data_IF_129202183509
#
_entry.id   IF_129202183509
#
_cell.length_a   1.000
_cell.length_b   1.000
_cell.length_c   1.000
_cell.angle_alpha   90.00
_cell.angle_beta   90.00
_cell.angle_gamma   90.00
#
_symmetry.space_group_name_H-M   'P 1'
#
loop_
_entity.id
_entity.type
_entity.pdbx_description
1 polymer ?
#
# COMPACT_ATOMS: atom_id res chain seq x y z
N UNK A 1 -44.75 40.92 -45.09
CA UNK A 1 -44.43 39.91 -43.84
C UNK A 1 -43.12 39.26 -44.30
N UNK A 2 -42.34 39.39 -45.10
CA UNK A 2 -41.21 39.00 -45.13
C UNK A 2 -39.61 39.33 -44.80
N UNK A 3 -39.61 40.87 -44.62
CA UNK A 3 -38.87 41.19 -43.42
C UNK A 3 -38.35 40.99 -41.93
N UNK A 4 -39.56 40.83 -41.64
CA UNK A 4 -39.82 40.52 -40.11
C UNK A 4 -39.25 38.85 -39.94
N UNK A 5 -39.29 37.86 -41.32
CA UNK A 5 -38.88 36.82 -40.75
C UNK A 5 -36.86 36.27 -41.03
N UNK A 6 -36.64 36.98 -41.60
CA UNK A 6 -35.65 36.94 -41.96
C UNK A 6 -34.66 37.98 -40.33
N UNK A 7 -35.12 38.58 -39.90
CA UNK A 7 -34.65 39.43 -38.43
C UNK A 7 -34.52 38.47 -37.40
N UNK A 8 -35.82 37.90 -37.46
CA UNK A 8 -35.74 36.46 -36.79
C UNK A 8 -35.09 35.46 -36.40
N UNK A 9 -34.52 34.76 -38.03
CA UNK A 9 -33.56 34.17 -38.12
C UNK A 9 -32.20 34.33 -37.78
N UNK A 10 -32.20 35.71 -37.97
CA UNK A 10 -30.36 36.55 -37.97
C UNK A 10 -30.33 36.10 -36.45
N UNK A 11 -31.30 36.54 -35.72
CA UNK A 11 -31.11 36.70 -34.07
C UNK A 11 -31.08 35.02 -33.10
N UNK A 12 -31.55 34.11 -34.22
CA UNK A 12 -31.93 32.59 -33.36
C UNK A 12 -30.51 32.09 -34.07
N UNK A 13 -29.49 32.41 -35.54
CA UNK A 13 -28.35 31.77 -35.54
C UNK A 13 -27.06 32.64 -34.95
N UNK A 14 -27.49 34.02 -34.57
CA UNK A 14 -26.38 34.58 -33.72
C UNK A 14 -26.66 33.80 -32.39
N UNK A 15 -26.97 33.74 -31.52
CA UNK A 15 -27.88 32.99 -30.34
C UNK A 15 -27.02 31.67 -30.24
N UNK A 16 -26.95 30.59 -31.30
CA UNK A 16 -26.57 29.33 -31.25
C UNK A 16 -25.21 29.30 -31.65
N UNK A 17 -24.38 30.55 -32.60
CA UNK A 17 -23.00 30.53 -32.55
C UNK A 17 -22.08 31.05 -31.37
N UNK A 18 -22.92 31.48 -29.63
CA UNK A 18 -22.12 31.59 -28.93
C UNK A 18 -22.22 30.56 -27.72
N UNK A 19 -22.62 29.15 -27.86
CA UNK A 19 -22.57 28.41 -26.83
C UNK A 19 -21.43 27.03 -27.27
N UNK A 20 -20.68 27.46 -28.28
CA UNK A 20 -18.88 26.74 -28.14
C UNK A 20 -18.07 26.96 -27.72
N UNK A 21 -17.73 28.11 -26.72
CA UNK A 21 -16.70 28.37 -26.30
C UNK A 21 -16.40 27.48 -24.56
N UNK A 22 -16.44 26.31 -24.66
CA UNK A 22 -15.95 25.19 -23.70
C UNK A 22 -14.45 24.51 -23.81
N UNK A 23 -13.49 24.45 -23.20
CA UNK A 23 -12.60 23.95 -23.22
C UNK A 23 -11.67 23.32 -24.80
N UNK A 24 -11.04 24.27 -25.13
CA UNK A 24 -10.13 23.98 -26.19
C UNK A 24 -8.79 23.02 -24.89
N UNK A 25 -8.85 21.77 -25.03
CA UNK A 25 -7.69 21.12 -24.23
C UNK A 25 -6.63 21.41 -24.99
N UNK A 26 -5.60 22.25 -24.45
CA UNK A 26 -4.40 22.52 -24.87
C UNK A 26 -3.36 21.38 -24.45
N UNK A 27 -3.62 20.24 -25.24
CA UNK A 27 -2.33 19.28 -25.20
C UNK A 27 -1.75 19.82 -26.27
N UNK A 28 -0.43 21.21 -25.80
CA UNK A 28 0.32 21.21 -26.65
C UNK A 28 1.30 21.80 -25.47
N UNK A 29 1.80 21.20 -24.97
CA UNK A 29 3.30 21.71 -23.97
C UNK A 29 3.77 20.19 -23.70
N UNK A 30 5.13 19.74 -24.76
CA UNK A 30 6.34 19.24 -24.61
C UNK A 30 5.97 17.35 -24.30
N UNK A 31 6.59 16.74 -24.93
CA UNK A 31 7.33 15.68 -24.65
C UNK A 31 8.34 15.77 -23.89
N UNK A 32 7.73 15.89 -22.43
CA UNK A 32 8.68 15.44 -21.09
C UNK A 32 8.65 14.93 -20.90
N UNK A 33 9.94 13.62 -21.69
CA UNK A 33 10.19 12.51 -20.70
C UNK A 33 10.57 13.32 -19.46
N UNK A 34 9.43 12.57 -18.93
CA UNK A 34 9.62 12.26 -17.48
C UNK A 34 10.29 10.70 -17.43
N UNK A 35 11.40 10.60 -18.09
CA UNK A 35 12.55 9.99 -17.37
C UNK A 35 12.59 9.86 -15.68
N UNK A 36 10.91 8.95 -15.77
CA UNK A 36 10.39 7.85 -14.23
C UNK A 36 12.09 7.51 -14.10
N UNK A 37 13.14 8.29 -13.09
CA UNK A 37 14.32 7.38 -13.03
C UNK A 37 13.89 5.64 -12.80
N UNK A 38 14.70 5.51 -13.59
CA UNK A 38 14.49 3.66 -13.89
C UNK A 38 15.29 3.13 -12.96
N UNK A 39 15.26 3.67 -11.85
CA UNK A 39 15.60 3.11 -10.12
C UNK A 39 14.84 3.04 -9.29
N UNK A 40 13.17 3.01 -9.70
CA UNK A 40 12.35 2.36 -8.89
C UNK A 40 12.34 1.48 -9.33
N UNK A 41 12.97 0.25 -8.56
CA UNK A 41 12.80 -1.23 -8.10
C UNK A 41 11.38 -1.72 -8.21
N UNK A 42 10.55 -2.40 -8.65
CA UNK A 42 9.63 -3.01 -8.90
C UNK A 42 9.27 -3.67 -7.26
N UNK A 43 9.01 -2.48 -6.71
CA UNK A 43 8.54 -4.36 -5.45
C UNK A 43 7.30 -4.58 -5.16
N UNK A 44 6.98 -6.17 -5.26
CA UNK A 44 5.71 -6.67 -5.50
C UNK A 44 5.19 -6.88 -3.84
N UNK A 45 4.26 -5.46 -3.30
CA UNK A 45 3.75 -6.09 -2.34
C UNK A 45 2.79 -7.10 -1.93
N UNK A 46 3.03 -7.81 -0.77
CA UNK A 46 2.49 -9.29 -0.30
C UNK A 46 1.95 -8.82 0.95
N UNK A 47 0.55 -8.27 0.73
CA UNK A 47 -0.25 -8.37 2.14
C UNK A 47 -0.83 -9.61 2.59
N UNK A 48 -0.80 -9.68 3.98
CA UNK A 48 -1.23 -11.18 5.06
C UNK A 48 -2.00 -10.47 6.30
N UNK A 49 -3.14 -10.83 6.38
CA UNK A 49 -4.06 -10.62 7.26
C UNK A 49 -3.30 -11.34 8.95
N UNK A 50 -3.26 -10.74 9.90
CA UNK A 50 -2.59 -10.94 11.37
C UNK A 50 -3.35 -11.41 12.05
N UNK A 51 -3.06 -12.70 12.78
CA UNK A 51 -3.97 -12.95 13.81
C UNK A 51 -3.82 -12.77 15.26
N UNK A 52 -2.42 -12.81 15.30
CA UNK A 52 -1.52 -12.25 16.56
C UNK A 52 -0.36 -12.00 16.27
N UNK A 53 0.37 -11.53 17.23
CA UNK A 53 1.65 -10.43 17.40
C UNK A 53 2.13 -11.11 18.82
N UNK A 54 3.09 -11.73 19.13
CA UNK A 54 4.01 -12.30 20.30
C UNK A 54 4.87 -11.30 19.96
N UNK A 55 4.85 -10.65 21.26
CA UNK A 55 6.36 -9.69 21.26
C UNK A 55 7.62 -10.66 22.62
N UNK A 56 8.83 -10.34 22.03
CA UNK A 56 9.83 -10.86 22.89
C UNK A 56 11.16 -9.76 22.54
N UNK A 57 12.39 -10.01 23.11
CA UNK A 57 13.19 -9.31 23.51
C UNK A 57 14.24 -9.36 22.01
N UNK A 58 14.31 -10.47 21.47
CA UNK A 58 14.84 -10.77 20.28
C UNK A 58 14.03 -10.47 18.90
N UNK A 59 12.82 -10.03 19.16
CA UNK A 59 11.69 -9.53 17.92
C UNK A 59 10.18 -9.99 17.96
N UNK A 60 9.64 -9.77 17.22
CA UNK A 60 7.68 -10.27 16.97
C UNK A 60 7.75 -11.73 16.31
N UNK A 61 6.84 -12.48 16.70
CA UNK A 61 6.51 -13.52 16.02
C UNK A 61 5.14 -13.70 15.57
N UNK A 62 4.73 -13.14 14.36
CA UNK A 62 3.65 -12.54 13.53
C UNK A 62 2.65 -13.99 13.11
N UNK A 63 1.54 -14.38 13.47
CA UNK A 63 0.86 -15.35 13.35
C UNK A 63 -0.28 -14.83 12.29
N UNK A 64 0.11 -15.15 10.92
CA UNK A 64 -1.04 -14.69 10.27
C UNK A 64 -1.47 -15.74 9.22
N UNK A 65 -2.33 -15.52 8.53
CA UNK A 65 -3.53 -16.70 7.68
C UNK A 65 -3.06 -17.13 6.39
N UNK A 66 -3.17 -18.28 6.37
CA UNK A 66 -2.33 -19.00 4.66
C UNK A 66 -3.68 -19.50 4.37
N UNK A 67 -4.26 -19.24 3.40
CA UNK A 67 -5.27 -19.48 2.62
C UNK A 67 -6.49 -19.07 3.42
N UNK A 68 -7.77 -20.37 3.61
CA UNK A 68 -9.22 -20.69 4.33
C UNK A 68 -8.89 -20.98 5.40
N UNK A 69 -8.26 -21.81 6.26
CA UNK A 69 -8.33 -22.64 7.02
C UNK A 69 -6.77 -22.61 7.83
N UNK A 70 -5.82 -22.04 7.08
CA UNK A 70 -4.46 -22.84 8.13
C UNK A 70 -4.21 -21.16 8.71
N UNK A 71 -3.11 -21.50 9.26
CA UNK A 71 -1.97 -20.06 10.00
C UNK A 71 -0.59 -20.50 9.94
N UNK A 72 0.20 -19.70 9.35
CA UNK A 72 1.63 -19.71 9.24
C UNK A 72 2.11 -18.94 10.52
N UNK A 73 3.77 -19.08 11.20
CA UNK A 73 4.14 -18.02 12.03
C UNK A 73 5.72 -17.52 10.80
N UNK A 74 5.75 -16.37 11.28
CA UNK A 74 6.95 -15.51 10.90
C UNK A 74 7.94 -15.00 11.98
N UNK A 75 8.83 -14.91 12.43
CA UNK A 75 9.82 -14.60 12.94
C UNK A 75 10.38 -13.49 12.18
N UNK A 76 10.28 -12.20 13.12
CA UNK A 76 10.76 -11.23 12.80
C UNK A 76 11.75 -10.29 13.44
N UNK A 77 13.05 -10.37 13.38
CA UNK A 77 14.03 -9.57 14.06
C UNK A 77 13.89 -8.54 14.90
N UNK A 78 14.19 -8.32 16.19
CA UNK A 78 14.02 -6.71 16.70
C UNK A 78 15.44 -5.76 16.06
N UNK A 79 16.40 -6.42 15.18
CA UNK A 79 17.42 -5.79 14.63
C UNK A 79 17.20 -5.27 12.97
N UNK A 80 16.21 -5.99 12.59
CA UNK A 80 15.20 -5.07 11.63
C UNK A 80 14.51 -3.78 11.73
N UNK A 81 13.83 -3.41 13.18
CA UNK A 81 13.33 -2.37 13.48
C UNK A 81 14.10 -1.16 13.53
N UNK A 82 14.85 -1.25 12.61
CA UNK A 82 15.77 0.12 12.65
C UNK A 82 15.45 1.37 11.79
N UNK A 83 15.91 2.46 12.00
CA UNK A 83 16.03 3.46 10.73
C UNK A 83 16.45 3.06 10.19
N UNK A 84 15.59 2.46 8.69
CA UNK A 84 15.98 2.52 7.39
C UNK A 84 16.05 1.38 7.03
N UNK A 85 16.01 -0.02 8.10
CA UNK A 85 15.91 -1.25 8.23
C UNK A 85 14.98 -2.09 7.57
N UNK A 86 14.83 -3.39 7.74
CA UNK A 86 13.93 -3.79 7.08
C UNK A 86 12.75 -4.03 6.98
N UNK A 87 12.86 -3.90 8.69
CA UNK A 87 11.32 -3.84 9.45
C UNK A 87 10.63 -2.50 9.90
N UNK A 88 9.06 -2.04 9.47
CA UNK A 88 8.80 -0.63 10.33
C UNK A 88 7.54 -1.36 11.19
N UNK A 89 7.17 -1.12 12.17
CA UNK A 89 6.02 -1.09 12.88
C UNK A 89 5.30 0.02 12.69
N UNK A 90 4.11 0.12 12.62
CA UNK A 90 2.62 0.90 12.06
C UNK A 90 2.04 0.22 13.61
N UNK A 91 1.90 1.52 14.60
CA UNK A 91 0.92 1.35 15.16
C UNK A 91 -0.52 2.04 14.99
N UNK A 92 -1.63 1.56 14.75
CA UNK A 92 -3.10 2.64 14.51
C UNK A 92 -3.89 1.76 15.32
N UNK A 93 -5.66 2.31 14.74
CA UNK A 93 -6.91 1.99 15.87
C UNK A 93 -7.46 1.97 14.16
N UNK A 94 -8.63 0.51 14.57
CA UNK A 94 -9.34 0.14 13.49
C UNK A 94 -9.52 -1.11 13.62
N UNK A 95 -10.11 -1.70 12.88
CA UNK A 95 -10.84 -3.27 12.61
C UNK A 95 -10.11 -4.41 11.48
N UNK A 96 -9.05 -3.06 10.64
CA UNK A 96 -8.74 -3.76 9.74
C UNK A 96 -7.33 -3.93 10.32
N UNK A 97 -6.65 -3.86 11.39
CA UNK A 97 -5.59 -4.19 12.06
C UNK A 97 -5.70 -5.33 12.78
N UNK A 98 -4.61 -6.35 13.15
CA UNK A 98 -3.51 -6.29 12.32
C UNK A 98 -3.43 -6.58 11.03
N UNK A 99 -2.24 -6.18 10.75
CA UNK A 99 -1.82 -6.99 9.30
C UNK A 99 -0.59 -6.84 8.82
N UNK A 100 -0.10 -7.45 7.95
CA UNK A 100 1.81 -7.59 7.60
C UNK A 100 1.52 -7.15 5.86
N UNK A 101 2.77 -6.19 5.57
CA UNK A 101 2.69 -6.72 3.81
C UNK A 101 4.51 -6.88 3.85
N UNK A 102 4.68 -7.58 2.82
CA UNK A 102 6.04 -7.64 2.65
C UNK A 102 6.44 -7.33 1.22
N UNK A 103 7.61 -6.83 0.66
CA UNK A 103 7.87 -6.21 -0.27
C UNK A 103 8.84 -7.20 -0.69
N UNK A 104 8.44 -7.43 -1.90
CA UNK A 104 9.68 -8.42 -2.53
C UNK A 104 10.26 -7.54 -3.92
N UNK A 105 11.48 -7.96 -4.57
CA UNK A 105 11.93 -7.58 -5.65
C UNK A 105 11.62 -8.43 -6.91
N UNK A 106 11.91 -8.09 -8.11
CA UNK A 106 11.36 -8.86 -8.93
C UNK A 106 12.10 -10.70 -9.71
N UNK A 107 13.44 -10.58 -8.72
CA UNK A 107 14.14 -11.60 -8.37
C UNK A 107 13.48 -12.57 -7.35
N UNK A 108 12.11 -12.27 -6.56
CA UNK A 108 11.58 -12.46 -5.30
C UNK A 108 12.33 -12.47 -4.24
N UNK A 109 13.31 -12.01 -4.12
CA UNK A 109 14.21 -11.83 -2.93
C UNK A 109 13.47 -10.58 -1.99
N UNK A 110 13.32 -10.69 -1.06
CA UNK A 110 13.20 -10.36 0.87
C UNK A 110 13.58 -8.58 0.27
N UNK A 111 13.04 -7.37 0.14
CA UNK A 111 13.20 -6.39 0.59
C UNK A 111 13.11 -5.82 2.01
N UNK A 112 11.53 -5.75 2.68
CA UNK A 112 11.34 -5.29 3.70
C UNK A 112 10.36 -5.75 3.97
N UNK A 113 9.43 -5.01 5.08
CA UNK A 113 8.53 -5.63 5.52
C UNK A 113 7.52 -4.17 6.52
N UNK A 114 6.63 -4.11 6.16
CA UNK A 114 5.33 -3.16 6.97
C UNK A 114 4.75 -4.09 8.04
N UNK A 115 4.44 -4.05 9.08
CA UNK A 115 3.85 -4.62 10.55
C UNK A 115 2.80 -3.81 10.87
N UNK A 116 1.54 -3.62 10.70
CA UNK A 116 0.84 -2.82 11.24
C UNK A 116 -0.22 -3.41 12.31
N UNK A 117 0.13 -2.95 13.78
CA UNK A 117 -0.94 -3.83 14.75
C UNK A 117 -1.57 -2.29 15.14
N UNK A 118 -2.45 -3.07 16.32
CA UNK A 118 -3.39 -2.46 16.79
C UNK A 118 -2.24 -1.37 18.33
N UNK A 119 -2.60 -0.26 18.30
CA UNK A 119 -2.14 0.28 19.34
C UNK A 119 -2.16 -0.29 20.66
N UNK A 120 -3.41 -0.70 21.33
CA UNK A 120 -3.50 -1.22 22.35
C UNK A 120 -3.00 -2.52 22.31
N UNK A 121 -1.56 -2.34 23.31
CA UNK A 121 -1.17 -4.07 23.63
C UNK A 121 -2.07 -4.38 24.51
N UNK A 122 -3.24 -4.46 25.14
CA UNK A 122 -3.76 -5.15 26.14
C UNK A 122 -5.06 -5.86 25.01
N UNK A 123 -4.95 -6.06 23.46
CA UNK A 123 -5.98 -6.07 22.86
C UNK A 123 -5.33 -7.74 22.59
N UNK A 124 -6.33 -8.48 22.90
CA UNK A 124 -6.19 -10.23 22.16
C UNK A 124 -5.39 -10.66 21.00
N UNK A 125 -5.08 -9.39 20.51
CA UNK A 125 -4.38 -9.78 18.94
C UNK A 125 -2.60 -9.43 19.23
N UNK A 126 -2.35 -8.75 20.35
CA UNK A 126 -1.55 -9.34 20.88
C UNK A 126 -0.69 -10.13 22.41
N UNK A 127 0.44 -11.06 22.11
CA UNK A 127 0.89 -12.08 23.05
C UNK A 127 2.03 -11.31 23.50
N UNK A 128 2.46 -12.28 24.39
CA UNK A 128 4.13 -12.58 24.94
C UNK A 128 4.87 -13.79 24.56
N UNK A 129 6.17 -14.58 24.05
CA UNK A 129 6.79 -15.51 24.08
C UNK A 129 7.54 -15.87 25.34
N UNK A 130 6.63 -16.58 26.33
CA UNK A 130 7.73 -17.17 27.18
C UNK A 130 9.00 -18.85 26.48
N UNK A 131 10.29 -17.92 27.50
CA UNK A 131 10.99 -18.99 27.48
C UNK A 131 11.91 -18.24 26.26
N UNK A 132 13.14 -19.30 25.62
CA UNK A 132 13.94 -18.76 24.79
C UNK A 132 13.34 -19.42 23.75
N UNK A 133 13.01 -18.45 22.56
CA UNK A 133 12.60 -18.99 20.87
C UNK A 133 13.68 -19.74 20.57
N UNK A 134 15.18 -19.60 20.97
CA UNK A 134 16.73 -20.16 19.96
C UNK A 134 17.10 -19.55 18.86
N UNK A 135 16.81 -20.07 17.97
CA UNK A 135 17.50 -19.31 16.51
C UNK A 135 16.91 -18.88 15.69
N UNK A 136 15.31 -19.03 16.10
CA UNK A 136 14.05 -18.97 15.35
C UNK A 136 14.34 -16.96 14.53
N UNK A 137 15.28 -16.01 15.12
CA UNK A 137 14.83 -14.91 15.11
C UNK A 137 16.42 -14.32 14.61
N UNK A 138 17.50 -15.78 14.21
CA UNK A 138 18.54 -15.45 13.62
C UNK A 138 18.09 -16.00 12.17
N UNK A 139 17.31 -14.97 11.23
CA UNK A 139 17.49 -15.19 9.76
C UNK A 139 17.35 -13.28 9.09
N UNK A 140 17.86 -13.90 7.79
CA UNK A 140 18.70 -12.49 7.31
C UNK A 140 16.94 -12.20 5.80
N UNK A 141 16.38 -13.20 5.64
CA UNK A 141 14.91 -13.14 4.76
C UNK A 141 14.32 -13.40 5.14
N UNK A 142 13.19 -13.28 4.62
CA UNK A 142 11.32 -13.62 5.02
C UNK A 142 10.87 -14.13 3.59
N UNK A 143 9.97 -15.17 3.51
CA UNK A 143 9.59 -16.04 2.76
C UNK A 143 8.12 -16.29 3.32
N UNK A 144 7.33 -15.74 2.88
CA UNK A 144 5.58 -15.85 3.20
C UNK A 144 5.22 -17.16 2.27
N UNK A 145 4.48 -18.26 3.64
CA UNK A 145 3.34 -19.54 2.95
C UNK A 145 2.32 -18.91 2.71
N UNK A 146 1.78 -19.88 1.78
CA UNK A 146 0.68 -19.29 1.15
C UNK A 146 -0.22 -21.07 0.97
#
# INVERSE_FOLDING_TARGET
MEERMKRVFVTIAAVIMAVSVSTVFAQGTAAGSDSVPSGQSALYPVRVDVARVYTHSQGYKVVYRKGQASFAEAYIPSSWFVSGGQAMMLRGWGREYPYMVVYYKDDGSFSHLKLYVLSNMRDSTWGTIEGDPGDKFKIDTLKLEF
#
